data_IF_639720323160
#
_entry.id   IF_639720323160
#
_cell.length_a   1.000
_cell.length_b   1.000
_cell.length_c   1.000
_cell.angle_alpha   90.00
_cell.angle_beta   90.00
_cell.angle_gamma   90.00
#
_symmetry.space_group_name_H-M   'P 1'
#
loop_
_entity.id
_entity.type
_entity.pdbx_description
1 polymer ?
#
# COMPACT_ATOMS: atom_id res chain seq x y z
N UNK A 1 -31.28 23.37 32.57
CA UNK A 1 -30.87 22.17 30.71
C UNK A 1 -30.67 22.70 29.65
N UNK A 2 -29.18 23.02 30.00
CA UNK A 2 -27.81 23.29 28.59
C UNK A 2 -27.59 22.68 28.00
N UNK A 3 -28.65 22.42 26.41
CA UNK A 3 -28.12 21.17 25.73
C UNK A 3 -26.82 21.87 24.40
N UNK A 4 -25.75 21.28 24.67
CA UNK A 4 -24.47 21.55 24.02
C UNK A 4 -24.74 20.31 22.34
N UNK A 5 -24.76 21.00 21.33
CA UNK A 5 -24.38 20.45 20.51
C UNK A 5 -23.14 20.21 19.89
N UNK A 6 -22.11 19.14 19.50
CA UNK A 6 -21.08 19.13 19.17
C UNK A 6 -21.09 19.53 17.78
N UNK A 7 -19.62 20.84 18.00
CA UNK A 7 -19.46 21.28 17.18
C UNK A 7 -18.59 20.73 15.95
N UNK A 8 -19.43 20.76 14.94
CA UNK A 8 -18.58 19.57 13.96
C UNK A 8 -17.59 20.59 12.85
N UNK A 9 -16.31 20.28 13.26
CA UNK A 9 -14.98 20.77 12.89
C UNK A 9 -15.06 20.47 10.99
N UNK A 10 -15.60 21.38 10.07
CA UNK A 10 -15.35 20.77 8.82
C UNK A 10 -13.73 20.45 8.73
N UNK A 11 -13.79 19.30 7.73
CA UNK A 11 -12.28 18.58 6.97
C UNK A 11 -12.66 19.33 6.18
N UNK A 12 -11.98 20.62 5.37
CA UNK A 12 -11.60 20.82 4.56
C UNK A 12 -10.81 19.86 3.34
N UNK A 13 -11.32 18.93 2.66
CA UNK A 13 -10.91 17.73 1.56
C UNK A 13 -9.95 18.82 0.27
N UNK A 14 -8.89 19.02 0.37
CA UNK A 14 -7.83 19.93 -0.54
C UNK A 14 -7.74 19.43 -1.96
N UNK A 15 -8.72 19.72 -2.99
CA UNK A 15 -7.68 19.26 -4.31
C UNK A 15 -6.45 19.31 -4.34
N UNK A 16 -5.69 18.13 -4.74
CA UNK A 16 -4.03 18.57 -5.52
C UNK A 16 -4.14 19.36 -6.42
N UNK A 17 -3.69 20.49 -6.37
CA UNK A 17 -3.43 21.43 -7.81
C UNK A 17 -1.48 21.32 -7.60
N UNK A 18 -1.37 20.89 -9.35
CA UNK A 18 0.20 20.63 -8.81
C UNK A 18 0.96 21.79 -8.95
N UNK A 19 2.44 20.90 -8.20
CA UNK A 19 3.44 22.47 -8.00
C UNK A 19 3.60 22.79 -9.17
N UNK A 20 4.06 23.84 -10.00
CA UNK A 20 4.78 24.73 -10.85
C UNK A 20 6.25 24.69 -10.60
N UNK A 21 6.81 24.52 -11.63
CA UNK A 21 8.13 24.05 -12.16
C UNK A 21 9.01 25.91 -11.93
N UNK A 22 10.07 24.86 -10.93
CA UNK A 22 11.17 26.27 -10.41
C UNK A 22 12.33 25.48 -10.95
N UNK A 23 13.33 26.13 -11.44
CA UNK A 23 14.26 26.36 -12.30
C UNK A 23 15.77 26.44 -11.49
N UNK A 24 16.15 25.09 -11.73
CA UNK A 24 17.30 24.35 -11.37
C UNK A 24 18.50 25.49 -10.44
N UNK A 25 19.50 24.83 -9.62
CA UNK A 25 20.57 25.12 -9.08
C UNK A 25 21.39 23.95 -9.14
N UNK A 26 22.53 23.79 -9.98
CA UNK A 26 23.43 22.72 -10.05
C UNK A 26 24.09 22.47 -8.89
N UNK A 27 23.77 21.67 -8.01
CA UNK A 27 24.55 20.69 -7.08
C UNK A 27 25.98 20.07 -7.62
N UNK A 28 27.19 20.05 -7.43
CA UNK A 28 28.43 19.05 -7.48
C UNK A 28 27.85 17.90 -6.73
N UNK A 29 27.58 16.78 -7.49
CA UNK A 29 27.99 15.58 -7.79
C UNK A 29 29.27 15.33 -6.94
N UNK A 30 29.28 15.00 -5.38
CA UNK A 30 29.91 14.11 -4.44
C UNK A 30 30.05 12.71 -4.82
N UNK A 31 30.86 12.29 -5.51
CA UNK A 31 31.01 10.74 -5.67
C UNK A 31 31.06 9.90 -4.90
N UNK A 32 30.02 9.39 -4.23
CA UNK A 32 29.57 8.21 -3.19
C UNK A 32 30.66 7.45 -2.88
N UNK A 33 31.77 7.48 -2.19
CA UNK A 33 32.71 6.26 -2.13
C UNK A 33 32.58 4.72 -2.46
N UNK A 34 33.17 4.68 -2.77
CA UNK A 34 32.86 2.72 -3.55
C UNK A 34 32.97 1.82 -2.23
N UNK A 35 31.91 1.60 -2.18
CA UNK A 35 32.02 0.38 -1.19
C UNK A 35 33.29 -0.89 -0.38
N UNK A 36 34.13 -0.89 -0.05
CA UNK A 36 34.80 -1.46 -0.15
C UNK A 36 35.34 -2.50 -0.60
N UNK A 37 33.77 -3.37 0.03
CA UNK A 37 33.79 -4.82 -0.70
C UNK A 37 33.56 -5.21 -2.24
N UNK A 38 32.99 -3.89 -2.71
CA UNK A 38 33.08 -4.15 -4.49
C UNK A 38 34.47 -3.65 -4.76
N UNK A 39 35.48 -3.67 -4.25
CA UNK A 39 36.86 -3.33 -5.18
C UNK A 39 37.54 -4.51 -4.79
N UNK A 40 37.08 -5.51 -4.02
CA UNK A 40 37.21 -7.16 -3.72
C UNK A 40 36.55 -8.55 -4.33
N UNK A 41 35.46 -8.11 -4.73
CA UNK A 41 34.62 -9.51 -5.49
C UNK A 41 34.58 -8.69 -7.04
N UNK A 42 34.24 -7.58 -7.33
CA UNK A 42 34.30 -7.16 -8.66
C UNK A 42 32.39 -6.58 -9.36
N UNK A 43 32.42 -5.83 -10.26
CA UNK A 43 31.38 -5.39 -10.69
C UNK A 43 30.20 -6.60 -10.96
N UNK A 44 30.60 -7.64 -11.58
CA UNK A 44 29.60 -8.75 -12.47
C UNK A 44 29.32 -9.70 -10.77
N UNK A 45 30.17 -9.99 -9.62
CA UNK A 45 29.30 -10.17 -8.46
C UNK A 45 28.56 -9.72 -7.71
N UNK A 46 29.11 -8.40 -8.23
CA UNK A 46 27.72 -7.99 -7.11
C UNK A 46 26.37 -7.62 -7.83
N UNK A 47 26.71 -7.10 -9.08
CA UNK A 47 25.44 -7.63 -10.37
C UNK A 47 25.18 -9.30 -10.00
N UNK A 48 25.37 -10.37 -10.26
CA UNK A 48 25.23 -11.15 -9.63
C UNK A 48 24.41 -11.17 -8.26
N UNK A 49 24.67 -11.00 -7.65
CA UNK A 49 24.37 -10.73 -6.04
C UNK A 49 22.98 -10.26 -5.54
N UNK A 50 22.87 -9.04 -6.49
CA UNK A 50 21.52 -8.19 -6.62
C UNK A 50 20.70 -9.26 -7.64
N UNK A 51 21.18 -9.25 -8.53
CA UNK A 51 20.12 -10.49 -9.28
C UNK A 51 19.48 -11.72 -8.53
N UNK A 52 20.21 -12.27 -8.27
CA UNK A 52 19.77 -13.52 -6.79
C UNK A 52 19.14 -12.67 -5.78
N UNK A 53 19.11 -11.97 -5.13
CA UNK A 53 18.59 -10.91 -3.78
C UNK A 53 17.33 -10.72 -4.51
N UNK A 54 16.76 -10.09 -5.61
CA UNK A 54 15.97 -9.84 -6.74
C UNK A 54 15.29 -10.96 -6.97
N UNK A 55 15.36 -12.00 -7.40
CA UNK A 55 14.85 -13.21 -7.65
C UNK A 55 14.39 -14.02 -6.11
N UNK A 56 15.19 -14.12 -5.53
CA UNK A 56 14.88 -14.62 -4.04
C UNK A 56 13.23 -13.90 -3.59
N UNK A 57 13.25 -12.49 -3.38
CA UNK A 57 12.58 -11.46 -3.26
C UNK A 57 11.11 -11.50 -3.98
N UNK A 58 11.24 -11.85 -5.50
CA UNK A 58 10.23 -12.05 -6.46
C UNK A 58 9.47 -13.32 -6.03
N UNK A 59 10.57 -14.61 -6.01
CA UNK A 59 9.71 -15.82 -5.88
C UNK A 59 8.75 -16.03 -4.19
N UNK A 60 9.58 -15.06 -3.19
CA UNK A 60 8.70 -14.74 -1.39
C UNK A 60 7.54 -13.82 -2.45
N UNK A 61 7.26 -12.79 -3.38
CA UNK A 61 6.42 -12.41 -3.58
C UNK A 61 5.00 -13.47 -4.72
N UNK A 62 5.75 -13.51 -5.53
CA UNK A 62 4.96 -15.03 -5.99
C UNK A 62 4.68 -15.97 -4.87
N UNK A 63 5.12 -16.75 -4.37
CA UNK A 63 4.87 -17.78 -2.97
C UNK A 63 3.22 -17.18 -2.62
N UNK A 64 3.36 -15.68 -1.57
CA UNK A 64 2.28 -15.26 -0.59
C UNK A 64 1.35 -14.41 -1.69
N UNK A 65 1.60 -14.13 -2.62
CA UNK A 65 0.72 -13.41 -3.75
C UNK A 65 -0.61 -14.49 -4.07
N UNK A 66 -2.00 -14.28 -3.76
CA UNK A 66 -3.24 -15.23 -4.10
C UNK A 66 -3.47 -14.81 -5.40
N UNK A 67 -3.20 -16.51 -6.08
CA UNK A 67 -2.87 -17.24 -7.09
C UNK A 67 -3.68 -16.69 -8.08
N UNK A 68 -5.37 -16.09 -7.58
CA UNK A 68 -6.36 -16.03 -8.64
C UNK A 68 -5.87 -14.14 -9.13
N UNK A 69 -4.79 -13.25 -8.45
CA UNK A 69 -4.44 -11.76 -8.85
C UNK A 69 -2.84 -12.04 -9.60
N UNK A 70 -2.50 -13.32 -10.09
CA UNK A 70 -0.97 -13.20 -10.77
C UNK A 70 -1.19 -12.56 -11.96
N UNK A 71 -2.34 -12.33 -12.90
CA UNK A 71 -2.17 -11.81 -13.64
C UNK A 71 -3.20 -10.67 -13.60
N UNK A 72 -3.04 -9.91 -12.56
CA UNK A 72 -3.39 -8.74 -12.26
C UNK A 72 -3.09 -7.45 -13.00
N UNK A 73 -3.52 -7.06 -13.79
CA UNK A 73 -2.81 -5.48 -14.44
C UNK A 73 -3.86 -4.16 -14.83
N UNK A 74 -3.27 -3.21 -14.97
CA UNK A 74 -3.63 -2.15 -15.51
C UNK A 74 -4.65 -2.23 -16.83
N UNK A 75 -4.55 -2.79 -17.57
CA UNK A 75 -5.51 -3.15 -18.86
C UNK A 75 -6.68 -3.82 -18.26
N UNK A 76 -6.97 -4.97 -16.76
CA UNK A 76 -8.12 -5.67 -16.46
C UNK A 76 -9.19 -4.50 -15.90
N UNK A 77 -8.57 -3.16 -15.67
CA UNK A 77 -9.25 -2.10 -14.46
C UNK A 77 -10.04 -1.71 -15.14
N UNK A 78 -11.41 -1.58 -15.16
CA UNK A 78 -12.56 -0.76 -16.01
C UNK A 78 -11.84 1.14 -15.87
N UNK A 79 -12.76 1.85 -16.88
CA UNK A 79 -12.20 2.90 -16.54
C UNK A 79 -12.57 3.89 -15.28
N UNK A 80 -13.44 3.37 -14.74
CA UNK A 80 -13.70 4.05 -13.33
C UNK A 80 -12.99 3.48 -12.35
N UNK A 81 -12.63 2.26 -12.03
CA UNK A 81 -11.60 1.62 -11.48
C UNK A 81 -10.27 2.21 -11.48
N UNK A 82 -9.41 3.23 -12.75
CA UNK A 82 -8.29 3.74 -13.02
C UNK A 82 -7.77 5.17 -12.39
N UNK A 83 -9.07 5.01 -11.83
CA UNK A 83 -9.24 6.51 -10.51
C UNK A 83 -8.48 7.72 -11.47
N UNK A 84 -8.81 8.05 -12.71
CA UNK A 84 -8.29 8.85 -14.01
C UNK A 84 -6.61 8.83 -14.07
N UNK A 85 -6.37 7.22 -14.00
CA UNK A 85 -5.46 6.96 -14.18
C UNK A 85 -4.29 6.85 -13.09
N UNK A 86 -5.35 7.79 -11.83
CA UNK A 86 -3.76 7.32 -10.87
C UNK A 86 -3.38 6.58 -10.06
N UNK A 87 -3.98 5.24 -10.20
CA UNK A 87 -3.71 4.05 -9.86
C UNK A 87 -2.24 3.54 -10.59
N UNK A 88 -2.67 4.12 -12.14
CA UNK A 88 -1.05 3.75 -13.23
C UNK A 88 0.26 4.53 -13.03
N UNK A 89 -0.30 5.83 -11.97
CA UNK A 89 0.35 6.45 -11.82
C UNK A 89 0.98 6.26 -10.32
N UNK A 90 0.36 5.73 -9.50
CA UNK A 90 0.92 6.21 -8.15
C UNK A 90 2.36 5.37 -8.08
N UNK A 91 2.78 4.23 -8.34
CA UNK A 91 4.15 3.44 -8.44
C UNK A 91 5.33 4.73 -8.63
N UNK A 92 5.03 5.48 -9.54
CA UNK A 92 6.26 6.59 -9.68
C UNK A 92 5.88 8.41 -9.30
N UNK A 93 4.50 8.29 -8.57
CA UNK A 93 4.14 9.86 -8.45
C UNK A 93 3.89 9.90 -7.32
N UNK A 94 2.98 8.67 -6.77
CA UNK A 94 1.91 8.98 -6.13
C UNK A 94 3.00 8.93 -4.79
N UNK A 95 1.74 9.56 -3.20
CA UNK A 95 2.16 9.57 -2.32
C UNK A 95 2.84 8.37 -1.62
N UNK A 96 3.59 8.29 -0.07
CA UNK A 96 4.19 6.80 0.16
C UNK A 96 3.02 5.92 0.41
N UNK A 97 2.08 6.15 1.18
CA UNK A 97 1.09 5.92 1.36
C UNK A 97 -0.26 5.34 0.26
N UNK A 98 -1.05 4.22 -0.07
CA UNK A 98 -2.01 4.55 -1.04
C UNK A 98 -3.28 3.73 -0.02
N UNK A 99 -4.65 4.21 -0.32
CA UNK A 99 -5.82 3.55 0.63
C UNK A 99 -6.25 3.47 -1.02
N UNK A 100 -6.54 2.39 -1.15
CA UNK A 100 -7.94 1.89 -1.98
C UNK A 100 -9.12 2.04 -1.41
N UNK A 101 -10.13 2.44 -1.17
CA UNK A 101 -11.56 2.48 -0.36
C UNK A 101 -12.45 1.66 -1.43
N UNK A 102 -13.44 1.72 -0.60
CA UNK A 102 -14.85 1.89 -1.38
C UNK A 102 -15.74 0.23 -1.14
N UNK A 103 -16.90 0.19 -1.29
CA UNK A 103 -17.99 -0.85 -1.53
C UNK A 103 -17.02 -2.44 -1.62
N UNK A 104 -17.33 -3.52 -1.61
CA UNK A 104 -17.21 -4.65 -1.72
C UNK A 104 -17.42 -4.84 -3.52
N UNK A 105 -16.11 -5.57 -3.85
CA UNK A 105 -16.56 -5.92 -5.48
C UNK A 105 -16.16 -4.65 -6.39
N UNK A 106 -16.30 -3.68 -5.77
CA UNK A 106 -15.31 -2.19 -6.98
C UNK A 106 -14.23 -2.55 -7.67
N UNK A 107 -13.37 -3.47 -7.38
CA UNK A 107 -12.08 -3.75 -8.05
C UNK A 107 -10.69 -3.46 -7.22
N UNK A 108 -10.69 -2.84 -6.06
CA UNK A 108 -9.68 -2.68 -5.26
C UNK A 108 -8.49 -3.54 -4.86
N UNK A 109 -8.58 -4.65 -4.93
CA UNK A 109 -7.76 -5.39 -4.57
C UNK A 109 -7.05 -5.69 -6.19
N UNK A 110 -7.74 -5.89 -7.14
CA UNK A 110 -6.95 -5.98 -8.78
C UNK A 110 -6.58 -4.86 -8.78
N UNK A 111 -6.71 -3.74 -8.64
CA UNK A 111 -6.32 -2.63 -9.10
C UNK A 111 -4.87 -2.38 -8.33
N UNK A 112 -4.36 -2.89 -6.73
CA UNK A 112 -3.61 -3.12 -5.68
C UNK A 112 -2.95 -3.67 -6.23
N UNK A 113 -3.04 -4.94 -6.93
CA UNK A 113 -2.63 -6.18 -7.27
C UNK A 113 -1.71 -6.03 -8.92
N UNK A 114 -2.09 -4.85 -9.60
CA UNK A 114 -1.74 -4.07 -10.76
C UNK A 114 -0.46 -3.48 -10.31
N UNK A 115 -0.57 -2.98 -9.49
CA UNK A 115 0.67 -2.19 -8.97
C UNK A 115 1.33 -2.79 -8.53
N UNK A 116 0.96 -3.77 -7.66
CA UNK A 116 2.23 -4.70 -7.45
C UNK A 116 2.84 -5.54 -8.35
N UNK A 117 2.65 -5.76 -8.45
CA UNK A 117 2.79 -7.01 -10.33
C UNK A 117 3.40 -5.77 -10.91
N UNK A 118 3.30 -4.44 -11.44
CA UNK A 118 4.28 -3.54 -11.98
C UNK A 118 5.53 -3.48 -11.26
N UNK A 119 5.33 -3.50 -10.02
CA UNK A 119 6.18 -2.95 -9.35
C UNK A 119 7.86 -3.64 -9.10
N UNK A 120 6.79 -5.15 -9.16
CA UNK A 120 7.51 -6.64 -8.83
C UNK A 120 8.53 -6.41 -10.22
N UNK A 121 7.58 -6.69 -11.50
CA UNK A 121 8.60 -6.83 -12.50
C UNK A 121 9.63 -5.68 -12.99
N UNK A 122 9.44 -4.56 -12.63
CA UNK A 122 10.39 -3.36 -12.62
C UNK A 122 11.81 -3.74 -11.30
N UNK A 123 11.63 -4.92 -10.38
CA UNK A 123 12.08 -5.23 -9.61
C UNK A 123 12.38 -4.87 -8.20
N UNK A 124 11.75 -4.08 -7.66
CA UNK A 124 11.09 -3.74 -6.67
C UNK A 124 10.73 -4.88 -5.73
N UNK A 125 11.35 -4.78 -4.36
CA UNK A 125 11.24 -5.99 -3.53
C UNK A 125 9.50 -5.66 -3.08
N UNK A 126 8.76 -6.43 -3.39
CA UNK A 126 7.40 -6.32 -3.24
C UNK A 126 6.82 -7.68 -2.02
N UNK A 127 5.68 -7.12 -1.08
CA UNK A 127 5.64 -8.12 -0.05
C UNK A 127 3.84 -7.63 0.08
N UNK A 128 3.25 -8.75 -0.22
CA UNK A 128 1.88 -8.43 -0.68
C UNK A 128 1.40 -9.70 0.59
N UNK A 129 0.54 -9.17 1.06
CA UNK A 129 -0.67 -10.14 2.33
C UNK A 129 -1.65 -9.63 2.74
N UNK A 130 -2.65 -10.49 3.22
CA UNK A 130 -3.99 -10.03 3.55
C UNK A 130 -4.05 -9.28 4.95
N UNK A 131 -4.54 -8.70 5.62
CA UNK A 131 -4.59 -7.97 6.60
C UNK A 131 -4.27 -9.15 8.03
N UNK A 132 -5.36 -10.43 7.56
CA UNK A 132 -5.38 -11.62 8.74
C UNK A 132 -4.02 -12.40 8.41
N UNK A 133 -3.74 -12.81 6.72
CA UNK A 133 -2.55 -13.37 6.75
C UNK A 133 -1.18 -13.00 7.51
N UNK A 134 -1.26 -10.98 7.45
CA UNK A 134 0.14 -10.85 8.19
C UNK A 134 0.03 -11.06 9.59
N UNK A 135 -1.38 -10.72 9.78
CA UNK A 135 -1.09 -10.93 11.60
C UNK A 135 -1.22 -12.44 11.97
N UNK A 136 -1.81 -13.27 11.04
CA UNK A 136 -1.24 -14.59 11.47
C UNK A 136 0.27 -14.82 11.27
N UNK A 137 0.85 -14.32 10.49
CA UNK A 137 2.23 -14.32 10.24
C UNK A 137 3.28 -13.63 11.14
N UNK A 138 2.67 -12.93 12.04
CA UNK A 138 3.56 -11.75 12.99
C UNK A 138 3.31 -12.47 14.61
N UNK A 139 2.57 -13.74 14.73
CA UNK A 139 2.37 -14.70 15.88
C UNK A 139 3.58 -14.99 16.23
N UNK A 140 4.33 -15.06 17.55
CA UNK A 140 4.95 -15.78 17.98
C UNK A 140 5.74 -17.37 17.08
N UNK A 141 4.27 -18.20 16.89
CA UNK A 141 4.86 -19.23 16.11
C UNK A 141 4.70 -19.18 14.44
N UNK A 142 4.56 -17.63 13.90
CA UNK A 142 4.38 -17.52 12.68
C UNK A 142 5.53 -17.25 11.99
N UNK A 143 5.55 -16.67 10.88
CA UNK A 143 6.44 -17.10 9.40
C UNK A 143 8.04 -16.05 10.53
N UNK A 144 8.86 -16.68 10.45
CA UNK A 144 10.23 -15.53 10.81
C UNK A 144 10.06 -15.05 9.74
N UNK A 145 10.81 -13.43 10.39
CA UNK A 145 10.97 -12.58 9.90
C UNK A 145 10.01 -11.49 9.40
N UNK A 146 8.70 -12.11 9.32
CA UNK A 146 7.75 -11.68 8.65
C UNK A 146 7.44 -10.41 8.78
N UNK A 147 7.76 -9.47 10.28
CA UNK A 147 7.80 -8.17 10.57
C UNK A 147 8.90 -7.43 10.18
N UNK A 148 10.08 -7.98 9.46
CA UNK A 148 11.04 -7.42 8.60
C UNK A 148 10.83 -7.49 7.41
N UNK A 149 10.63 -8.45 6.71
CA UNK A 149 10.16 -8.20 5.54
C UNK A 149 8.90 -7.04 5.41
N UNK A 150 7.78 -7.15 5.84
CA UNK A 150 6.65 -6.45 6.05
C UNK A 150 7.40 -4.70 6.19
N UNK A 151 8.30 -4.39 7.11
CA UNK A 151 9.01 -3.55 7.24
C UNK A 151 9.98 -2.73 6.29
N UNK A 152 10.77 -4.24 5.85
CA UNK A 152 11.65 -3.39 4.66
C UNK A 152 11.70 -3.43 3.33
N UNK A 153 10.47 -4.29 2.84
CA UNK A 153 10.55 -4.18 1.33
C UNK A 153 10.14 -2.61 0.94
N UNK A 154 10.55 -2.57 -0.53
CA UNK A 154 10.22 -1.63 -0.84
C UNK A 154 9.19 -1.07 -1.22
N UNK A 155 8.14 -2.02 -0.93
CA UNK A 155 6.45 -2.15 -1.26
C UNK A 155 5.50 -3.40 -0.84
N UNK A 156 4.79 -2.76 0.22
CA UNK A 156 4.00 -3.25 1.28
C UNK A 156 2.61 -3.33 0.67
N UNK A 157 1.93 -4.04 0.30
CA UNK A 157 0.11 -4.52 -0.27
C UNK A 157 -0.05 -5.38 1.17
N UNK A 158 -0.91 -4.30 2.08
CA UNK A 158 -2.19 -5.04 3.11
C UNK A 158 -3.37 -5.08 2.56
N UNK A 159 -3.50 -6.12 1.74
CA UNK A 159 -4.95 -6.15 1.55
C UNK A 159 -6.45 -6.76 1.97
N UNK A 160 -7.25 -6.18 1.80
CA UNK A 160 -8.70 -6.76 2.93
C UNK A 160 -8.27 -6.41 4.23
N UNK A 161 -7.78 -4.66 4.27
CA UNK A 161 -8.02 -4.42 5.88
C UNK A 161 -9.76 -4.52 6.00
N UNK A 162 -10.26 -5.10 7.09
CA UNK A 162 -11.30 -4.20 7.92
C UNK A 162 -12.24 -5.95 7.62
N UNK A 163 -11.81 -7.24 7.54
CA UNK A 163 -12.20 -8.53 7.56
C UNK A 163 -11.46 -9.11 8.96
N UNK A 164 -10.20 -8.82 9.18
CA UNK A 164 -9.90 -9.65 10.52
C UNK A 164 -10.39 -9.01 11.39
N UNK A 165 -9.86 -9.86 12.50
CA UNK A 165 -10.37 -9.33 14.15
C UNK A 165 -9.08 -8.42 15.04
N UNK A 166 -9.91 -7.46 15.04
CA UNK A 166 -9.34 -5.99 15.53
C UNK A 166 -8.73 -6.34 17.11
N UNK A 167 -7.59 -7.38 17.43
CA UNK A 167 -7.41 -6.97 19.03
C UNK A 167 -6.26 -5.95 19.14
N UNK A 168 -5.73 -6.14 20.38
CA UNK A 168 -4.68 -4.63 21.04
C UNK A 168 -3.83 -5.01 20.43
N UNK A 169 -2.68 -5.91 20.61
CA UNK A 169 -2.08 -6.48 20.00
C UNK A 169 -1.46 -6.26 18.52
N UNK A 170 -2.71 -6.91 17.46
CA UNK A 170 -2.73 -6.51 16.58
C UNK A 170 -2.73 -5.13 15.60
N UNK A 171 -3.48 -4.47 16.36
CA UNK A 171 -3.80 -3.03 16.31
C UNK A 171 -2.41 -2.04 16.59
N UNK A 172 -1.72 -2.61 17.48
CA UNK A 172 -0.41 -2.43 17.77
C UNK A 172 0.94 -2.53 16.86
N UNK A 173 0.93 -3.87 16.07
CA UNK A 173 1.97 -4.69 15.60
C UNK A 173 1.34 -3.55 14.20
N UNK A 174 0.14 -3.09 13.33
CA UNK A 174 -0.45 -2.19 12.26
C UNK A 174 0.41 -1.19 12.26
N UNK A 175 -0.29 -0.55 13.51
CA UNK A 175 0.28 0.79 14.02
C UNK A 175 2.19 0.87 13.85
N UNK A 176 2.79 -0.17 14.58
CA UNK A 176 4.04 0.21 14.56
C UNK A 176 4.48 -0.25 13.01
N UNK A 177 3.91 -0.72 11.97
CA UNK A 177 4.47 -0.98 10.53
C UNK A 177 4.32 0.03 10.04
N UNK A 178 2.81 0.70 9.88
CA UNK A 178 2.66 2.02 9.91
C UNK A 178 3.54 3.40 9.73
N UNK A 179 3.68 2.95 11.07
CA UNK A 179 4.73 4.38 11.46
C UNK A 179 6.21 3.35 10.92
N UNK A 180 6.93 3.33 11.18
CA UNK A 180 7.92 2.45 10.34
C UNK A 180 8.23 2.74 8.97
N UNK A 181 7.39 2.32 8.41
CA UNK A 181 6.62 2.94 6.55
C UNK A 181 6.99 4.16 6.77
N UNK A 182 6.29 4.85 7.02
CA UNK A 182 6.01 6.29 6.94
C UNK A 182 7.28 7.09 7.37
N UNK A 183 7.83 6.80 9.02
CA UNK A 183 9.40 7.41 8.89
C UNK A 183 10.29 7.05 7.76
N UNK A 184 10.73 5.84 7.60
CA UNK A 184 11.20 4.89 6.42
C UNK A 184 11.43 6.01 4.92
N UNK A 185 9.84 6.38 4.51
CA UNK A 185 9.69 7.17 3.75
C UNK A 185 9.56 5.55 2.56
N UNK A 186 8.96 4.57 3.03
CA UNK A 186 8.58 3.46 2.00
C UNK A 186 7.08 3.01 1.89
N UNK A 187 7.24 2.70 0.56
CA UNK A 187 5.75 2.79 0.14
C UNK A 187 4.74 1.88 0.65
N UNK A 188 3.48 1.85 0.63
CA UNK A 188 2.53 1.30 1.58
C UNK A 188 1.04 1.41 0.29
N UNK A 189 0.54 0.51 0.07
CA UNK A 189 -0.27 0.11 -0.21
C UNK A 189 -1.79 -0.83 0.80
N UNK A 190 -2.55 0.02 1.09
CA UNK A 190 -4.14 -0.69 1.86
C UNK A 190 -5.21 -0.76 1.17
N UNK A 191 -6.07 -1.78 0.81
CA UNK A 191 -7.06 -2.12 0.73
C UNK A 191 -7.61 -2.53 1.82
N UNK A 192 -8.93 -1.57 1.68
CA UNK A 192 -10.39 -1.55 2.23
C UNK A 192 -11.90 -1.40 2.24
N UNK A 193 -12.71 -2.12 2.88
CA UNK A 193 -13.93 -2.12 2.53
C UNK A 193 -14.93 -1.27 3.67
N UNK A 194 -15.36 -0.09 2.15
CA UNK A 194 -15.49 1.23 3.02
C UNK A 194 -16.75 1.38 2.20
N UNK A 195 -17.64 2.40 2.99
CA UNK A 195 -18.51 3.58 1.75
C UNK A 195 -17.59 4.27 1.15
N UNK A 196 -18.40 4.54 0.07
CA UNK A 196 -18.23 4.81 -1.36
C UNK A 196 -17.84 6.04 -0.89
N UNK A 197 -18.28 6.96 -0.19
CA UNK A 197 -17.86 8.01 0.27
C UNK A 197 -16.83 8.63 1.12
N UNK A 198 -15.79 9.49 0.54
CA UNK A 198 -14.57 9.54 1.32
C UNK A 198 -14.37 10.16 2.41
N UNK A 199 -15.34 10.68 2.98
CA UNK A 199 -15.48 11.05 5.08
C UNK A 199 -16.07 9.59 5.69
N UNK A 200 -16.89 9.18 5.13
CA UNK A 200 -18.01 7.98 5.52
C UNK A 200 -16.64 6.70 5.69
N UNK A 201 -15.69 6.54 4.35
CA UNK A 201 -14.71 5.88 4.24
C UNK A 201 -13.49 5.82 5.77
N UNK A 202 -13.26 7.18 5.90
CA UNK A 202 -12.11 7.56 7.01
C UNK A 202 -13.13 7.24 8.46
N UNK A 203 -14.20 7.96 8.53
CA UNK A 203 -14.87 7.32 9.64
C UNK A 203 -15.20 6.11 9.95
N UNK A 204 -14.99 5.43 9.14
CA UNK A 204 -15.20 3.68 8.97
C UNK A 204 -13.96 3.08 9.23
N UNK A 205 -12.54 3.50 9.01
CA UNK A 205 -11.48 3.37 9.42
C UNK A 205 -11.42 3.78 10.77
N UNK A 206 -11.56 5.05 10.99
CA UNK A 206 -11.47 5.70 12.65
C UNK A 206 -12.04 4.63 13.82
N UNK A 207 -13.37 4.45 13.49
CA UNK A 207 -14.13 3.82 14.41
C UNK A 207 -13.43 1.84 14.32
N UNK A 208 -12.96 1.71 13.67
CA UNK A 208 -12.55 0.46 13.63
C UNK A 208 -11.13 0.27 14.19
N UNK A 209 -9.94 1.06 14.03
CA UNK A 209 -8.85 1.12 14.37
C UNK A 209 -8.28 2.22 14.83
N UNK A 210 -8.77 3.16 15.57
CA UNK A 210 -9.05 4.61 16.17
C UNK A 210 -7.88 5.46 15.01
N UNK A 211 -8.11 6.55 15.83
CA UNK A 211 -8.02 8.07 14.48
C UNK A 211 -6.63 8.50 14.63
N UNK A 212 -5.51 7.34 15.16
CA UNK A 212 -3.88 7.54 15.11
C UNK A 212 -3.61 6.80 13.72
N UNK A 213 -4.12 5.88 13.77
CA UNK A 213 -3.95 5.37 12.05
C UNK A 213 -4.90 5.10 11.42
N UNK A 214 -5.91 5.59 11.59
CA UNK A 214 -7.22 6.25 10.22
C UNK A 214 -6.37 7.48 9.90
N UNK A 215 -5.80 8.26 10.56
CA UNK A 215 -5.31 9.60 10.30
C UNK A 215 -3.93 9.45 9.29
N UNK A 216 -2.87 8.38 10.19
CA UNK A 216 -1.50 8.31 9.27
C UNK A 216 -1.68 7.59 8.03
N UNK A 217 -3.04 6.24 7.68
CA UNK A 217 -3.43 6.24 6.99
C UNK A 217 -3.70 6.91 5.86
N UNK A 218 -4.26 8.42 6.05
CA UNK A 218 -5.11 8.92 5.41
C UNK A 218 -4.56 10.22 4.89
N UNK A 219 -3.80 11.08 5.95
CA UNK A 219 -3.57 12.62 6.29
C UNK A 219 -1.47 11.60 5.28
N UNK A 220 -1.51 12.54 4.31
CA UNK A 220 0.24 12.16 3.71
C UNK A 220 -0.03 11.14 2.60
N UNK A 221 -1.09 10.45 2.90
CA UNK A 221 -1.58 9.42 1.44
C UNK A 221 -2.34 9.48 0.52
N UNK A 222 -2.29 8.81 -0.16
CA UNK A 222 -3.19 8.74 -1.57
C UNK A 222 -4.79 8.40 -0.83
N UNK A 223 -6.17 8.86 -0.61
CA UNK A 223 -7.45 8.17 -0.60
C UNK A 223 -8.14 8.02 -2.35
N UNK A 224 -8.02 6.56 -2.85
CA UNK A 224 -8.34 6.56 -3.83
C UNK A 224 -9.83 5.68 -3.45
N UNK A 225 -11.13 6.41 -3.77
CA UNK A 225 -12.00 5.62 -3.56
C UNK A 225 -12.82 4.60 -4.88
N UNK A 226 -13.23 3.82 -4.91
CA UNK A 226 -13.59 2.90 -6.05
C UNK A 226 -14.54 2.60 -5.52
N UNK A 227 -16.16 3.06 -6.34
CA UNK A 227 -17.29 3.47 -6.12
C UNK A 227 -18.43 2.89 -7.02
N UNK A 228 -17.48 2.15 -8.69
CA UNK A 228 -18.14 1.98 -9.43
C UNK A 228 -19.28 0.32 -9.37
N UNK A 229 -19.84 -0.58 -10.35
CA UNK A 229 -20.83 -1.46 -10.17
C UNK A 229 -19.77 -2.36 -9.82
N UNK A 230 -20.55 -3.49 -9.05
CA UNK A 230 -19.97 -4.09 -8.70
C UNK A 230 -19.25 -5.49 -9.62
N UNK A 231 -18.21 -6.16 -9.65
CA UNK A 231 -17.29 -6.86 -10.80
C UNK A 231 -17.97 -8.06 -11.29
N UNK A 232 -19.20 -8.57 -10.21
CA UNK A 232 -19.67 -9.85 -10.52
C UNK A 232 -21.12 -9.62 -10.25
N UNK A 233 -21.66 -10.27 -11.67
CA UNK A 233 -23.57 -10.75 -11.61
C UNK A 233 -23.34 -11.84 -10.12
N UNK A 234 -25.11 -11.14 -9.60
CA UNK A 234 -25.50 -12.27 -8.73
C UNK A 234 -25.83 -13.05 -9.53
N UNK A 235 -25.51 -14.25 -9.28
CA UNK A 235 -25.82 -15.75 -9.45
C UNK A 235 -27.36 -15.67 -9.32
N UNK A 236 -28.21 -15.08 -9.67
CA UNK A 236 -30.10 -15.24 -9.15
C UNK A 236 -30.50 -16.55 -9.16
N UNK A 237 -30.50 -17.28 -10.14
CA UNK A 237 -31.11 -18.73 -9.96
C UNK A 237 -30.07 -19.82 -10.60
N UNK A 238 -30.10 -20.80 -9.88
CA UNK A 238 -29.03 -21.73 -10.14
C UNK A 238 -29.82 -22.59 -11.47
#
# INVERSE_FOLDING_TARGET
>A
MTSTEPTRIGHAFTEFTAPGQRRGQAGASTMSARDPIHDLVGDEWVAAMRARRAANRNAGYVKHRQARYADASYTKLRADQTADGKIAAWFDRGPRALVIAGPSRTGKTTAAYAITNDAATRGAWVVARTALGLSAALKPDGEPFALQYALDCDLLLLDDLGRERVTDWWLEQLQHIVDERCGNQRRLIVTANTPADSAAAFDSLAERYGDPLAERLIDGSGLVVLDGEPIREVVTEW
#
